data_IF_502584908066
#
_entry.id   IF_502584908066
#
_cell.length_a   1.000
_cell.length_b   1.000
_cell.length_c   1.000
_cell.angle_alpha   90.00
_cell.angle_beta   90.00
_cell.angle_gamma   90.00
#
_symmetry.space_group_name_H-M   'P 1'
#
loop_
_entity.id
_entity.type
_entity.pdbx_description
1 polymer ?
2 branched ?
3 non-polymer ?
4 water ?
#
# COMPACT_ATOMS: atom_id res chain seq x y z
N UNK A 4 -13.56 1.16 15.24
CA UNK A 4 -14.79 0.91 14.51
C UNK A 4 -14.65 0.33 13.10
N UNK A 5 -13.60 0.65 12.35
CA UNK A 5 -13.38 0.11 11.03
C UNK A 5 -13.22 -1.41 11.03
N UNK A 6 -12.23 -1.90 11.77
CA UNK A 6 -12.03 -3.37 11.85
C UNK A 6 -13.18 -4.00 12.61
N UNK A 7 -13.70 -3.26 13.58
CA UNK A 7 -14.88 -3.72 14.30
C UNK A 7 -16.04 -4.00 13.34
N UNK A 8 -16.34 -3.17 12.37
CA UNK A 8 -17.37 -3.38 11.38
C UNK A 8 -17.11 -4.47 10.35
N UNK A 9 -15.92 -4.43 9.74
CA UNK A 9 -15.56 -5.34 8.67
C UNK A 9 -14.87 -6.63 9.11
N UNK A 10 -14.12 -6.63 10.20
CA UNK A 10 -13.49 -7.86 10.68
C UNK A 10 -12.55 -8.40 9.58
N UNK A 11 -12.60 -9.71 9.44
CA UNK A 11 -11.76 -10.40 8.45
C UNK A 11 -12.06 -10.08 7.02
N UNK A 12 -11.08 -9.57 6.26
CA UNK A 12 -11.19 -9.30 4.85
C UNK A 12 -10.87 -10.53 4.04
N UNK A 13 -11.38 -10.65 2.84
CA UNK A 13 -11.16 -11.80 1.97
C UNK A 13 -11.42 -11.33 0.57
N UNK A 14 -11.12 -12.12 -0.43
CA UNK A 14 -11.37 -11.80 -1.80
C UNK A 14 -12.50 -12.70 -2.32
N UNK A 15 -13.45 -12.12 -3.00
CA UNK A 15 -14.58 -12.84 -3.57
C UNK A 15 -14.75 -12.39 -5.02
N UNK A 16 -14.36 -13.27 -5.94
CA UNK A 16 -14.44 -12.95 -7.37
C UNK A 16 -13.72 -11.68 -7.77
N UNK A 17 -12.56 -11.45 -7.17
CA UNK A 17 -11.74 -10.29 -7.51
C UNK A 17 -12.03 -9.07 -6.67
N UNK A 18 -12.99 -9.14 -5.75
CA UNK A 18 -13.39 -8.01 -4.95
C UNK A 18 -12.93 -8.22 -3.49
N UNK A 19 -12.42 -7.13 -2.93
CA UNK A 19 -12.10 -7.09 -1.52
C UNK A 19 -13.42 -7.02 -0.77
N UNK A 20 -13.69 -7.95 0.12
CA UNK A 20 -14.95 -7.99 0.84
C UNK A 20 -14.71 -8.26 2.31
N UNK A 21 -15.73 -7.96 3.11
CA UNK A 21 -15.66 -8.15 4.53
C UNK A 21 -16.23 -9.53 4.86
N UNK A 22 -16.29 -9.78 6.17
CA UNK A 22 -16.78 -11.10 6.56
C UNK A 22 -18.25 -11.34 6.32
N UNK A 23 -19.04 -10.56 5.60
CA UNK A 23 -20.41 -10.85 5.22
C UNK A 23 -20.55 -10.75 3.71
N UNK A 24 -19.39 -10.66 3.01
CA UNK A 24 -19.44 -10.57 1.55
C UNK A 24 -19.71 -9.23 0.95
N UNK A 25 -19.73 -8.21 1.83
CA UNK A 25 -19.98 -6.84 1.38
C UNK A 25 -18.67 -6.22 0.92
N UNK A 26 -18.70 -5.50 -0.16
CA UNK A 26 -17.59 -4.76 -0.68
C UNK A 26 -16.98 -3.86 0.40
N UNK A 27 -15.63 -3.84 0.41
CA UNK A 27 -14.92 -3.00 1.36
C UNK A 27 -13.94 -2.17 0.51
N UNK A 28 -13.90 -0.87 0.73
CA UNK A 28 -12.97 -0.03 -0.01
C UNK A 28 -12.13 0.73 1.01
N UNK A 29 -10.86 0.41 1.09
CA UNK A 29 -9.93 1.01 2.03
C UNK A 29 -9.26 2.20 1.31
N UNK A 30 -9.17 3.33 1.99
CA UNK A 30 -8.54 4.55 1.57
C UNK A 30 -7.67 5.06 2.71
N UNK A 31 -6.39 5.30 2.44
CA UNK A 31 -5.55 5.74 3.56
C UNK A 31 -4.25 6.29 2.98
N UNK A 32 -3.29 6.41 3.87
CA UNK A 32 -2.00 6.94 3.47
C UNK A 32 -0.90 5.92 3.66
N UNK A 33 0.14 6.07 2.84
CA UNK A 33 1.37 5.37 3.02
C UNK A 33 2.38 6.37 3.66
N UNK A 34 3.22 5.80 4.56
CA UNK A 34 4.37 6.49 5.05
C UNK A 34 5.33 6.60 3.86
N UNK A 35 6.31 7.45 4.01
CA UNK A 35 7.46 7.48 3.06
C UNK A 35 8.41 6.43 3.67
N UNK A 36 9.67 6.38 3.29
CA UNK A 36 10.59 5.38 3.84
C UNK A 36 10.73 5.53 5.34
N UNK A 37 10.47 4.46 6.07
CA UNK A 37 10.53 4.50 7.55
C UNK A 37 11.94 4.80 8.06
N UNK A 38 12.98 4.53 7.28
CA UNK A 38 14.34 4.85 7.67
C UNK A 38 14.61 6.34 7.55
N UNK A 39 13.81 7.13 6.85
CA UNK A 39 14.00 8.54 6.69
C UNK A 39 12.96 9.40 7.42
N UNK A 40 11.71 8.97 7.34
CA UNK A 40 10.60 9.78 7.82
C UNK A 40 9.70 9.05 8.76
N UNK A 41 10.28 8.31 9.70
CA UNK A 41 9.61 7.51 10.68
C UNK A 41 8.94 8.27 11.81
N UNK A 42 9.36 9.52 12.01
CA UNK A 42 8.77 10.36 13.04
C UNK A 42 7.30 10.64 12.72
N UNK A 43 6.88 10.56 11.47
CA UNK A 43 5.50 10.82 11.08
C UNK A 43 4.58 9.62 11.30
N UNK A 44 5.17 8.49 11.67
CA UNK A 44 4.47 7.24 11.92
C UNK A 44 4.48 6.93 13.42
N UNK A 45 3.30 7.12 14.03
CA UNK A 45 3.13 6.94 15.45
C UNK A 45 1.63 6.86 15.77
N UNK A 46 1.32 6.48 17.00
CA UNK A 46 -0.08 6.35 17.39
C UNK A 46 -0.81 7.69 17.25
N UNK A 47 -0.20 8.80 17.62
CA UNK A 47 -0.97 10.06 17.58
C UNK A 47 -1.25 10.45 16.12
N UNK A 48 -0.24 10.42 15.26
CA UNK A 48 -0.45 10.79 13.86
C UNK A 48 -1.44 9.86 13.20
N UNK A 49 -1.43 8.56 13.45
CA UNK A 49 -2.40 7.62 12.85
C UNK A 49 -3.80 7.85 13.40
N UNK A 50 -3.86 8.27 14.67
CA UNK A 50 -5.18 8.60 15.22
C UNK A 50 -5.77 9.84 14.56
N UNK A 51 -4.91 10.85 14.37
CA UNK A 51 -5.30 12.09 13.75
C UNK A 51 -5.73 11.82 12.31
N UNK A 52 -4.96 10.99 11.59
CA UNK A 52 -5.37 10.61 10.24
C UNK A 52 -6.72 9.87 10.27
N UNK A 53 -6.94 9.01 11.25
CA UNK A 53 -8.17 8.26 11.36
C UNK A 53 -9.34 9.23 11.63
N UNK A 54 -9.13 10.05 12.65
CA UNK A 54 -10.21 10.91 13.10
C UNK A 54 -10.44 12.13 12.26
N UNK A 55 -9.42 12.78 11.73
CA UNK A 55 -9.57 14.01 10.96
C UNK A 55 -9.63 13.78 9.46
N UNK A 56 -8.89 12.79 8.95
CA UNK A 56 -8.96 12.52 7.52
C UNK A 56 -10.01 11.44 7.18
N UNK A 57 -10.26 10.52 8.09
CA UNK A 57 -11.09 9.36 7.88
C UNK A 57 -10.38 8.15 7.29
N UNK A 58 -9.04 8.02 7.43
CA UNK A 58 -8.38 6.84 6.89
C UNK A 58 -8.93 5.56 7.53
N UNK A 59 -8.88 4.47 6.81
CA UNK A 59 -9.25 3.19 7.33
C UNK A 59 -8.14 2.14 7.05
N UNK A 60 -6.99 2.60 6.61
CA UNK A 60 -5.84 1.77 6.35
C UNK A 60 -4.59 2.69 6.37
N UNK A 61 -3.50 2.16 6.92
CA UNK A 61 -2.22 2.82 7.02
C UNK A 61 -1.16 1.86 6.47
N UNK A 62 -0.31 2.38 5.59
CA UNK A 62 0.72 1.54 4.98
C UNK A 62 2.10 1.91 5.51
N UNK A 63 2.79 0.93 6.08
CA UNK A 63 4.13 1.12 6.59
C UNK A 63 5.12 0.67 5.50
N UNK A 64 5.82 1.65 4.94
CA UNK A 64 6.74 1.40 3.85
C UNK A 64 8.15 1.17 4.34
N UNK A 65 8.45 -0.10 4.55
CA UNK A 65 9.73 -0.53 5.04
C UNK A 65 10.68 -0.79 3.86
N UNK A 66 11.44 0.23 3.47
CA UNK A 66 12.42 0.00 2.41
C UNK A 66 13.37 -1.10 2.88
N UNK A 67 13.81 -1.90 1.93
CA UNK A 67 14.73 -2.98 2.18
C UNK A 67 16.13 -2.41 1.95
N UNK A 68 16.27 -1.82 0.79
CA UNK A 68 17.52 -1.19 0.40
C UNK A 68 17.52 0.27 0.80
N UNK A 69 18.43 1.08 0.30
CA UNK A 69 18.56 2.50 0.59
C UNK A 69 18.58 2.89 2.04
N UNK A 70 19.33 2.18 2.89
CA UNK A 70 19.50 2.40 4.28
C UNK A 70 18.36 1.81 5.13
N UNK A 71 17.59 0.93 4.51
CA UNK A 71 16.47 0.29 5.14
C UNK A 71 16.79 -0.99 5.88
N UNK A 72 15.79 -1.89 5.91
CA UNK A 72 15.87 -3.07 6.72
C UNK A 72 17.13 -3.93 6.53
N UNK A 73 17.61 -4.14 5.32
CA UNK A 73 18.77 -5.02 5.13
C UNK A 73 19.95 -4.48 5.91
N UNK A 74 20.33 -3.23 5.69
CA UNK A 74 21.41 -2.65 6.49
C UNK A 74 21.08 -2.36 7.93
N UNK A 75 19.85 -1.92 8.24
CA UNK A 75 19.54 -1.67 9.65
C UNK A 75 18.13 -2.15 9.92
N UNK A 76 18.01 -3.34 10.47
CA UNK A 76 16.76 -3.95 10.77
C UNK A 76 16.04 -3.37 11.97
N UNK A 77 16.57 -2.33 12.61
CA UNK A 77 15.88 -1.69 13.72
C UNK A 77 14.63 -0.98 13.22
N UNK A 78 14.56 -0.71 11.90
CA UNK A 78 13.36 -0.14 11.30
C UNK A 78 12.16 -1.06 11.49
N UNK A 79 12.35 -2.34 11.73
CA UNK A 79 11.23 -3.26 11.99
C UNK A 79 10.40 -2.83 13.21
N UNK A 80 11.02 -2.21 14.18
CA UNK A 80 10.40 -1.71 15.39
C UNK A 80 9.36 -0.63 15.03
N UNK A 81 9.72 0.21 14.06
CA UNK A 81 8.79 1.21 13.53
C UNK A 81 7.60 0.56 12.87
N UNK A 82 7.78 -0.55 12.13
CA UNK A 82 6.74 -1.33 11.56
C UNK A 82 5.85 -1.91 12.67
N UNK A 83 6.50 -2.45 13.72
CA UNK A 83 5.74 -2.95 14.83
C UNK A 83 4.88 -1.90 15.50
N UNK A 84 5.43 -0.74 15.72
CA UNK A 84 4.77 0.40 16.34
C UNK A 84 3.55 0.81 15.51
N UNK A 85 3.70 0.77 14.19
CA UNK A 85 2.61 1.12 13.28
C UNK A 85 1.49 0.09 13.37
N UNK A 86 1.81 -1.20 13.34
CA UNK A 86 0.88 -2.30 13.41
C UNK A 86 0.06 -2.30 14.70
N UNK A 87 0.78 -2.12 15.80
CA UNK A 87 0.21 -2.11 17.15
C UNK A 87 -0.65 -0.87 17.28
N UNK A 88 -0.23 0.26 16.71
CA UNK A 88 -1.09 1.45 16.69
C UNK A 88 -2.34 1.21 15.90
N UNK A 89 -2.27 0.56 14.72
CA UNK A 89 -3.42 0.23 13.90
C UNK A 89 -4.40 -0.67 14.64
N UNK A 90 -3.81 -1.63 15.40
CA UNK A 90 -4.66 -2.56 16.15
C UNK A 90 -5.39 -1.80 17.29
N UNK A 91 -4.69 -0.90 17.94
CA UNK A 91 -5.30 -0.09 18.98
C UNK A 91 -6.37 0.82 18.39
N UNK A 92 -6.09 1.37 17.20
CA UNK A 92 -7.01 2.34 16.60
C UNK A 92 -8.10 1.72 15.78
N UNK A 93 -8.09 0.42 15.60
CA UNK A 93 -9.07 -0.37 14.88
C UNK A 93 -9.13 -0.13 13.39
N UNK A 94 -7.96 0.14 12.78
CA UNK A 94 -7.87 0.35 11.34
C UNK A 94 -6.99 -0.76 10.75
N UNK A 95 -6.98 -0.90 9.44
CA UNK A 95 -6.17 -1.88 8.75
C UNK A 95 -4.76 -1.32 8.55
N UNK A 96 -3.79 -2.22 8.41
CA UNK A 96 -2.40 -1.85 8.30
C UNK A 96 -1.71 -2.75 7.29
N UNK A 97 -0.94 -2.13 6.41
CA UNK A 97 -0.21 -2.86 5.37
C UNK A 97 1.28 -2.84 5.76
N UNK A 98 1.84 -4.03 5.86
CA UNK A 98 3.27 -4.24 6.11
C UNK A 98 3.86 -4.39 4.71
N UNK A 99 4.64 -3.41 4.30
CA UNK A 99 5.22 -3.34 3.00
C UNK A 99 6.73 -3.50 2.98
N UNK A 100 7.15 -4.61 2.36
CA UNK A 100 8.52 -4.96 2.07
C UNK A 100 8.83 -4.16 0.79
N UNK A 101 9.37 -2.98 1.04
CA UNK A 101 9.41 -1.96 0.01
C UNK A 101 10.64 -2.03 -0.86
N UNK A 102 10.59 -3.00 -1.80
CA UNK A 102 11.76 -3.06 -2.73
C UNK A 102 11.57 -1.96 -3.78
N UNK A 103 12.64 -1.48 -4.39
CA UNK A 103 12.66 -0.45 -5.42
C UNK A 103 13.99 -0.48 -6.15
N UNK A 104 15.06 0.03 -5.58
CA UNK A 104 16.38 -0.09 -6.24
C UNK A 104 16.81 -1.54 -6.34
N UNK A 105 16.44 -2.38 -5.35
CA UNK A 105 16.61 -3.83 -5.38
C UNK A 105 15.40 -4.36 -6.15
N UNK A 106 15.51 -4.24 -7.48
CA UNK A 106 14.38 -4.35 -8.36
C UNK A 106 13.82 -5.73 -8.59
N UNK A 107 14.64 -6.72 -8.34
CA UNK A 107 14.15 -8.12 -8.43
C UNK A 107 13.87 -8.54 -7.01
N UNK A 108 12.64 -9.00 -6.70
CA UNK A 108 12.28 -9.42 -5.36
C UNK A 108 13.15 -10.57 -4.86
N UNK A 109 13.69 -11.39 -5.76
CA UNK A 109 14.57 -12.45 -5.29
C UNK A 109 15.89 -12.01 -4.70
N UNK A 110 16.34 -10.76 -4.85
CA UNK A 110 17.59 -10.29 -4.29
C UNK A 110 17.61 -10.58 -2.80
N UNK A 111 16.56 -10.26 -2.03
CA UNK A 111 16.52 -10.54 -0.61
C UNK A 111 15.41 -11.55 -0.25
N UNK A 112 15.27 -12.61 -1.05
CA UNK A 112 14.23 -13.58 -0.77
C UNK A 112 14.31 -14.23 0.60
N UNK A 113 15.49 -14.68 1.00
CA UNK A 113 15.68 -15.34 2.29
C UNK A 113 15.28 -14.41 3.43
N UNK A 114 15.75 -13.19 3.40
CA UNK A 114 15.44 -12.15 4.37
C UNK A 114 13.93 -11.85 4.42
N UNK A 115 13.29 -11.78 3.25
CA UNK A 115 11.85 -11.53 3.19
C UNK A 115 11.05 -12.65 3.82
N UNK A 116 11.46 -13.88 3.55
CA UNK A 116 10.83 -15.04 4.17
C UNK A 116 11.02 -14.97 5.68
N UNK A 117 12.18 -14.60 6.17
CA UNK A 117 12.40 -14.55 7.62
C UNK A 117 11.53 -13.45 8.28
N UNK A 118 11.53 -12.30 7.65
CA UNK A 118 10.79 -11.11 8.07
C UNK A 118 9.30 -11.39 8.10
N UNK A 119 8.74 -11.97 7.04
CA UNK A 119 7.32 -12.30 7.02
C UNK A 119 6.93 -13.44 7.93
N UNK A 120 7.85 -14.39 8.15
CA UNK A 120 7.59 -15.43 9.15
C UNK A 120 7.43 -14.73 10.50
N UNK A 121 8.30 -13.83 10.89
CA UNK A 121 8.22 -13.11 12.15
C UNK A 121 6.97 -12.25 12.27
N UNK A 122 6.63 -11.51 11.20
CA UNK A 122 5.45 -10.63 11.27
C UNK A 122 4.16 -11.43 11.40
N UNK A 123 4.05 -12.49 10.63
CA UNK A 123 2.88 -13.34 10.60
C UNK A 123 2.70 -14.14 11.90
N UNK A 124 3.80 -14.56 12.52
CA UNK A 124 3.68 -15.22 13.83
C UNK A 124 3.19 -14.17 14.85
N UNK A 125 3.73 -12.97 14.83
CA UNK A 125 3.34 -11.99 15.83
C UNK A 125 1.91 -11.50 15.67
N UNK A 126 1.51 -11.27 14.40
CA UNK A 126 0.24 -10.60 14.13
C UNK A 126 -0.77 -11.31 13.30
N UNK A 127 -0.56 -12.52 12.84
CA UNK A 127 -1.43 -13.29 11.99
C UNK A 127 -2.87 -13.48 12.42
N UNK A 128 -3.11 -13.40 13.73
CA UNK A 128 -4.45 -13.61 14.27
C UNK A 128 -5.29 -12.35 14.22
N UNK A 129 -4.65 -11.22 13.85
CA UNK A 129 -5.47 -10.00 13.81
C UNK A 129 -5.92 -9.75 12.38
N UNK A 130 -7.19 -9.42 12.19
CA UNK A 130 -7.71 -9.13 10.86
C UNK A 130 -7.17 -7.82 10.31
N UNK A 131 -6.60 -6.98 11.12
CA UNK A 131 -6.08 -5.68 10.72
C UNK A 131 -4.94 -5.78 9.70
N UNK A 132 -4.18 -6.86 9.77
CA UNK A 132 -2.96 -6.94 8.97
C UNK A 132 -3.10 -7.37 7.55
N UNK A 133 -2.36 -6.66 6.69
CA UNK A 133 -2.31 -6.95 5.26
C UNK A 133 -0.84 -7.04 4.92
N UNK A 134 -0.39 -8.08 4.23
CA UNK A 134 1.01 -8.15 3.83
C UNK A 134 1.24 -7.69 2.39
N UNK A 135 2.31 -6.93 2.16
CA UNK A 135 2.67 -6.51 0.81
C UNK A 135 4.11 -6.94 0.61
N UNK A 136 4.32 -8.04 -0.12
CA UNK A 136 5.58 -8.74 -0.13
C UNK A 136 6.62 -8.24 -1.10
N UNK A 137 6.28 -7.35 -2.03
CA UNK A 137 7.32 -6.82 -2.94
C UNK A 137 6.82 -5.54 -3.61
N UNK A 138 7.02 -4.41 -2.97
CA UNK A 138 6.50 -3.14 -3.41
C UNK A 138 6.46 -2.95 -4.92
N UNK A 139 7.64 -2.73 -5.52
CA UNK A 139 7.75 -2.46 -6.93
C UNK A 139 8.84 -3.19 -7.69
N UNK A 140 8.55 -4.43 -8.06
CA UNK A 140 9.45 -5.13 -8.99
C UNK A 140 9.62 -4.20 -10.19
N UNK A 141 10.82 -4.12 -10.77
CA UNK A 141 10.98 -3.29 -11.96
C UNK A 141 12.21 -3.75 -12.76
N UNK A 142 12.29 -3.28 -14.00
CA UNK A 142 13.43 -3.70 -14.86
C UNK A 142 12.93 -4.63 -15.96
N UNK A 143 13.53 -4.51 -17.16
CA UNK A 143 13.12 -5.30 -18.30
C UNK A 143 13.36 -6.78 -18.10
N UNK A 144 14.27 -7.21 -17.24
CA UNK A 144 14.47 -8.63 -17.01
C UNK A 144 13.88 -9.15 -15.71
N UNK A 145 12.88 -8.47 -15.17
CA UNK A 145 12.17 -8.85 -13.96
C UNK A 145 10.75 -9.01 -14.44
N UNK A 146 10.31 -10.29 -14.56
CA UNK A 146 9.00 -10.57 -15.07
C UNK A 146 8.18 -11.40 -14.10
N UNK A 147 6.89 -11.33 -14.34
CA UNK A 147 5.95 -12.11 -13.52
C UNK A 147 6.29 -13.61 -13.56
N UNK A 148 6.46 -14.15 -14.77
CA UNK A 148 6.75 -15.55 -14.95
C UNK A 148 8.07 -16.08 -14.45
N UNK A 149 9.17 -15.37 -14.65
CA UNK A 149 10.46 -15.82 -14.29
C UNK A 149 10.87 -15.45 -12.86
N UNK A 150 10.48 -14.25 -12.42
CA UNK A 150 10.91 -13.72 -11.13
C UNK A 150 9.84 -13.50 -10.11
N UNK A 151 8.71 -12.90 -10.46
CA UNK A 151 7.80 -12.48 -9.39
C UNK A 151 6.86 -13.54 -8.88
N UNK A 152 6.25 -14.30 -9.78
CA UNK A 152 5.32 -15.34 -9.34
C UNK A 152 5.97 -16.39 -8.42
N UNK A 153 7.15 -16.87 -8.83
CA UNK A 153 7.89 -17.86 -8.06
C UNK A 153 8.33 -17.33 -6.68
N UNK A 154 8.76 -16.05 -6.63
CA UNK A 154 8.99 -15.38 -5.34
C UNK A 154 7.74 -15.46 -4.44
N UNK A 155 6.61 -15.05 -5.01
CA UNK A 155 5.36 -15.13 -4.25
C UNK A 155 5.00 -16.53 -3.81
N UNK A 156 5.23 -17.50 -4.72
CA UNK A 156 5.00 -18.89 -4.45
C UNK A 156 5.89 -19.41 -3.34
N UNK A 157 6.99 -18.78 -3.00
CA UNK A 157 7.81 -19.20 -1.85
C UNK A 157 7.48 -18.44 -0.59
N UNK A 158 7.21 -17.13 -0.69
CA UNK A 158 6.89 -16.29 0.46
C UNK A 158 5.48 -16.58 0.98
N UNK A 159 4.49 -16.72 0.09
CA UNK A 159 3.11 -16.94 0.55
C UNK A 159 2.96 -18.13 1.49
N UNK A 160 3.50 -19.30 1.22
CA UNK A 160 3.41 -20.44 2.14
C UNK A 160 4.01 -20.16 3.49
N UNK A 161 5.06 -19.38 3.61
CA UNK A 161 5.69 -18.96 4.86
C UNK A 161 4.70 -18.16 5.70
N UNK A 162 3.98 -17.24 5.07
CA UNK A 162 2.96 -16.47 5.79
C UNK A 162 1.79 -17.39 6.13
N UNK A 163 1.37 -18.22 5.22
CA UNK A 163 0.20 -19.10 5.40
C UNK A 163 0.43 -20.15 6.49
N UNK A 164 1.65 -20.49 6.75
CA UNK A 164 1.97 -21.43 7.86
C UNK A 164 1.48 -20.77 9.14
N UNK A 165 1.71 -19.44 9.22
CA UNK A 165 1.26 -18.78 10.42
C UNK A 165 -0.09 -18.06 10.31
N UNK A 166 -0.50 -17.63 9.13
CA UNK A 166 -1.70 -16.81 8.99
C UNK A 166 -2.40 -17.27 7.76
N UNK A 167 -3.38 -18.19 7.90
CA UNK A 167 -4.04 -18.79 6.79
C UNK A 167 -4.93 -17.92 5.92
N UNK A 168 -5.33 -16.77 6.43
CA UNK A 168 -6.35 -16.00 5.73
C UNK A 168 -6.14 -14.52 5.43
N UNK A 169 -5.25 -13.82 6.08
CA UNK A 169 -5.07 -12.40 5.78
C UNK A 169 -4.64 -12.14 4.35
N UNK A 170 -4.98 -10.96 3.82
CA UNK A 170 -4.78 -10.59 2.43
C UNK A 170 -3.28 -10.39 2.17
N UNK A 171 -2.81 -10.89 1.07
CA UNK A 171 -1.44 -10.66 0.63
C UNK A 171 -1.48 -9.92 -0.71
N UNK A 172 -0.81 -8.78 -0.80
CA UNK A 172 -0.71 -7.95 -1.98
C UNK A 172 0.66 -8.24 -2.64
N UNK A 173 0.69 -8.58 -3.90
CA UNK A 173 1.84 -8.95 -4.67
C UNK A 173 2.12 -7.97 -5.79
N UNK A 174 3.33 -7.44 -5.73
CA UNK A 174 3.75 -6.48 -6.73
C UNK A 174 3.84 -7.13 -8.13
N UNK A 175 3.83 -6.22 -9.10
CA UNK A 175 3.85 -6.63 -10.50
C UNK A 175 4.95 -5.94 -11.28
N UNK A 176 5.13 -6.37 -12.54
CA UNK A 176 6.22 -5.79 -13.31
C UNK A 176 6.06 -4.33 -13.67
N UNK A 177 7.19 -3.75 -14.11
CA UNK A 177 7.22 -2.33 -14.44
C UNK A 177 6.72 -1.45 -13.32
N UNK A 178 7.34 -1.55 -12.14
CA UNK A 178 6.96 -0.73 -11.00
C UNK A 178 5.51 -0.94 -10.65
N UNK A 179 5.06 -2.19 -10.54
CA UNK A 179 3.71 -2.57 -10.24
C UNK A 179 2.68 -1.91 -11.16
N UNK A 180 2.97 -2.02 -12.47
CA UNK A 180 2.02 -1.59 -13.49
C UNK A 180 1.47 -2.77 -14.28
N UNK A 181 2.24 -3.86 -14.37
CA UNK A 181 1.93 -4.97 -15.26
C UNK A 181 1.02 -6.03 -14.69
N UNK A 182 -0.12 -5.52 -14.26
CA UNK A 182 -1.19 -6.32 -13.69
C UNK A 182 -1.84 -7.18 -14.76
N UNK A 183 -1.71 -6.79 -16.02
CA UNK A 183 -2.34 -7.70 -17.01
C UNK A 183 -1.54 -8.99 -17.16
N UNK A 184 -0.21 -8.98 -17.08
CA UNK A 184 0.53 -10.24 -17.17
C UNK A 184 0.22 -11.15 -16.00
N UNK A 185 0.12 -10.50 -14.82
CA UNK A 185 -0.21 -11.23 -13.61
C UNK A 185 -1.60 -11.82 -13.73
N UNK A 186 -2.56 -11.08 -14.29
CA UNK A 186 -3.93 -11.57 -14.36
C UNK A 186 -4.05 -12.75 -15.35
N UNK A 187 -3.15 -12.83 -16.29
CA UNK A 187 -3.18 -13.98 -17.21
C UNK A 187 -2.45 -15.19 -16.62
N UNK A 188 -1.85 -15.08 -15.44
CA UNK A 188 -1.13 -16.22 -14.83
C UNK A 188 -1.14 -16.04 -13.32
N UNK A 189 -2.36 -16.06 -12.76
CA UNK A 189 -2.62 -15.77 -11.39
C UNK A 189 -2.12 -16.83 -10.41
N UNK A 190 -1.84 -16.35 -9.22
CA UNK A 190 -1.51 -17.23 -8.12
C UNK A 190 -2.75 -18.04 -7.75
N UNK A 191 -2.53 -19.18 -7.12
CA UNK A 191 -3.62 -20.01 -6.67
C UNK A 191 -4.25 -19.58 -5.36
N UNK A 192 -3.51 -18.95 -4.45
CA UNK A 192 -4.02 -18.55 -3.12
C UNK A 192 -5.22 -17.63 -3.34
N UNK A 193 -6.32 -17.92 -2.69
CA UNK A 193 -7.55 -17.17 -2.92
C UNK A 193 -7.53 -15.77 -2.35
N UNK A 194 -6.74 -15.55 -1.31
CA UNK A 194 -6.73 -14.22 -0.69
C UNK A 194 -5.55 -13.36 -1.08
N UNK A 195 -5.28 -13.24 -2.37
CA UNK A 195 -4.20 -12.43 -2.88
C UNK A 195 -4.75 -11.28 -3.70
N UNK A 196 -3.97 -10.21 -3.81
CA UNK A 196 -4.33 -9.07 -4.66
C UNK A 196 -3.03 -8.68 -5.36
N UNK A 197 -3.15 -8.12 -6.55
CA UNK A 197 -2.02 -7.66 -7.30
C UNK A 197 -1.93 -6.15 -7.16
N UNK A 198 -0.71 -5.69 -6.99
CA UNK A 198 -0.51 -4.25 -6.84
C UNK A 198 -0.55 -3.52 -8.17
N UNK A 199 -1.20 -2.33 -8.17
CA UNK A 199 -1.12 -1.40 -9.26
C UNK A 199 -0.81 -0.01 -8.72
N UNK A 200 0.30 0.58 -9.16
CA UNK A 200 0.77 1.89 -8.78
C UNK A 200 0.77 2.89 -9.95
N UNK A 201 0.50 4.18 -9.63
CA UNK A 201 0.49 5.19 -10.68
C UNK A 201 0.82 6.56 -10.08
N UNK A 202 1.14 7.45 -11.01
CA UNK A 202 1.41 8.86 -10.72
C UNK A 202 0.52 9.70 -11.65
N UNK A 203 -0.35 10.54 -11.08
CA UNK A 203 -1.29 11.35 -11.84
C UNK A 203 -0.66 12.26 -12.87
N UNK A 204 0.55 12.74 -12.77
CA UNK A 204 1.17 13.59 -13.76
C UNK A 204 1.91 12.79 -14.83
N UNK A 205 1.80 11.46 -14.81
CA UNK A 205 2.52 10.61 -15.75
C UNK A 205 1.64 9.59 -16.45
N UNK A 206 0.76 8.93 -15.72
CA UNK A 206 -0.07 7.85 -16.20
C UNK A 206 -1.51 8.19 -16.45
N UNK A 207 -2.09 7.68 -17.54
CA UNK A 207 -3.44 7.95 -17.93
C UNK A 207 -4.27 6.79 -18.41
N UNK A 208 -5.04 7.03 -19.49
CA UNK A 208 -6.00 6.07 -19.98
C UNK A 208 -5.42 4.70 -20.35
N UNK A 209 -4.24 4.68 -20.88
CA UNK A 209 -3.62 3.42 -21.32
C UNK A 209 -3.41 2.47 -20.14
N UNK A 210 -2.95 3.04 -19.03
CA UNK A 210 -2.80 2.20 -17.82
C UNK A 210 -4.13 1.92 -17.19
N UNK A 211 -5.11 2.86 -17.32
CA UNK A 211 -6.43 2.55 -16.82
C UNK A 211 -7.00 1.34 -17.55
N UNK A 212 -6.85 1.29 -18.88
CA UNK A 212 -7.38 0.16 -19.66
C UNK A 212 -6.66 -1.16 -19.32
N UNK A 213 -5.38 -1.11 -19.06
CA UNK A 213 -4.58 -2.26 -18.60
C UNK A 213 -5.12 -2.80 -17.29
N UNK A 214 -5.46 -1.88 -16.35
CA UNK A 214 -6.09 -2.30 -15.13
C UNK A 214 -7.43 -2.94 -15.38
N UNK A 215 -8.26 -2.42 -16.30
CA UNK A 215 -9.55 -3.01 -16.64
C UNK A 215 -9.38 -4.40 -17.25
N UNK A 216 -8.31 -4.58 -17.96
CA UNK A 216 -8.02 -5.92 -18.54
C UNK A 216 -7.82 -6.93 -17.41
N UNK A 217 -6.95 -6.57 -16.47
CA UNK A 217 -6.69 -7.43 -15.30
C UNK A 217 -7.93 -7.76 -14.53
N UNK A 218 -8.75 -6.74 -14.20
CA UNK A 218 -10.02 -6.92 -13.51
C UNK A 218 -10.97 -7.81 -14.33
N UNK A 219 -10.94 -7.68 -15.63
CA UNK A 219 -11.77 -8.54 -16.48
C UNK A 219 -11.32 -9.99 -16.41
N UNK A 220 -10.06 -10.26 -16.03
CA UNK A 220 -9.65 -11.65 -15.88
C UNK A 220 -9.95 -12.21 -14.50
N UNK A 221 -10.65 -11.49 -13.63
CA UNK A 221 -10.96 -11.91 -12.31
C UNK A 221 -9.90 -11.64 -11.25
N UNK A 222 -8.87 -10.90 -11.56
CA UNK A 222 -7.81 -10.58 -10.61
C UNK A 222 -8.19 -9.45 -9.67
N UNK A 223 -7.86 -9.54 -8.39
CA UNK A 223 -8.13 -8.45 -7.46
C UNK A 223 -6.96 -7.49 -7.49
N UNK A 224 -7.24 -6.18 -7.48
CA UNK A 224 -6.21 -5.15 -7.57
C UNK A 224 -6.28 -4.17 -6.40
N UNK A 225 -5.14 -3.89 -5.77
CA UNK A 225 -4.98 -2.99 -4.66
C UNK A 225 -4.00 -1.91 -5.12
N UNK A 226 -4.46 -0.67 -5.18
CA UNK A 226 -3.61 0.47 -5.58
C UNK A 226 -2.83 0.86 -4.34
N UNK A 227 -1.78 0.08 -3.99
CA UNK A 227 -1.15 0.28 -2.69
C UNK A 227 -0.25 1.48 -2.57
N UNK A 228 0.02 2.14 -3.68
CA UNK A 228 0.81 3.35 -3.77
C UNK A 228 0.37 4.17 -4.98
N UNK A 229 0.14 5.47 -4.81
CA UNK A 229 -0.14 6.33 -5.99
C UNK A 229 0.21 7.76 -5.53
N UNK A 230 0.65 8.56 -6.50
CA UNK A 230 1.02 9.93 -6.24
C UNK A 230 0.21 10.92 -7.07
N UNK A 231 0.07 12.14 -6.53
CA UNK A 231 -0.69 13.19 -7.27
C UNK A 231 0.21 13.92 -8.26
N UNK A 232 1.51 13.78 -8.12
CA UNK A 232 2.53 14.41 -8.90
C UNK A 232 2.91 13.58 -10.13
N UNK A 233 3.94 14.04 -10.82
CA UNK A 233 4.49 13.24 -11.90
C UNK A 233 5.43 12.30 -11.17
N UNK A 234 5.78 11.18 -11.82
CA UNK A 234 6.77 10.26 -11.26
C UNK A 234 8.08 11.00 -11.05
N UNK A 235 8.36 11.94 -11.96
CA UNK A 235 9.55 12.77 -11.89
C UNK A 235 9.47 13.70 -10.68
N UNK A 236 8.27 14.21 -10.37
CA UNK A 236 8.07 15.17 -9.30
C UNK A 236 8.24 16.60 -9.82
N UNK A 237 8.14 16.82 -11.13
CA UNK A 237 8.22 18.17 -11.66
C UNK A 237 6.84 18.63 -12.11
N UNK A 238 6.63 19.95 -12.08
CA UNK A 238 5.36 20.51 -12.56
C UNK A 238 4.32 20.55 -11.43
N UNK A 239 4.72 20.11 -10.24
CA UNK A 239 3.82 20.22 -9.09
C UNK A 239 2.88 19.03 -9.04
N UNK A 240 1.67 19.26 -8.53
CA UNK A 240 0.70 18.20 -8.49
C UNK A 240 -0.18 18.37 -9.73
N UNK A 241 -0.80 17.27 -10.11
CA UNK A 241 -1.72 17.17 -11.23
C UNK A 241 -3.05 16.68 -10.76
N UNK A 242 -3.83 17.52 -10.06
CA UNK A 242 -5.07 17.08 -9.43
C UNK A 242 -6.21 16.89 -10.34
N UNK A 243 -6.10 17.48 -11.55
CA UNK A 243 -7.12 17.23 -12.56
C UNK A 243 -7.09 15.72 -12.90
N UNK A 244 -5.92 15.27 -13.34
CA UNK A 244 -5.81 13.83 -13.67
C UNK A 244 -5.88 12.99 -12.39
N UNK A 245 -5.37 13.51 -11.25
CA UNK A 245 -5.61 12.75 -10.01
C UNK A 245 -7.07 12.53 -9.80
N UNK A 246 -7.97 13.53 -10.04
CA UNK A 246 -9.38 13.27 -9.84
C UNK A 246 -9.93 12.28 -10.84
N UNK A 247 -9.42 12.22 -12.06
CA UNK A 247 -9.93 11.18 -12.99
C UNK A 247 -9.67 9.76 -12.45
N UNK A 248 -8.47 9.59 -11.94
CA UNK A 248 -8.08 8.34 -11.28
C UNK A 248 -8.88 8.03 -10.06
N UNK A 249 -9.24 9.07 -9.26
CA UNK A 249 -10.05 8.85 -8.08
C UNK A 249 -11.38 8.26 -8.44
N UNK A 250 -11.98 8.87 -9.49
CA UNK A 250 -13.28 8.40 -9.94
C UNK A 250 -13.14 7.00 -10.53
N UNK A 251 -12.12 6.76 -11.30
CA UNK A 251 -11.81 5.42 -11.84
C UNK A 251 -11.80 4.37 -10.72
N UNK A 252 -11.01 4.67 -9.67
CA UNK A 252 -10.97 3.73 -8.53
C UNK A 252 -12.30 3.58 -7.87
N UNK A 253 -13.06 4.69 -7.68
CA UNK A 253 -14.37 4.59 -7.04
C UNK A 253 -15.35 3.75 -7.85
N UNK A 254 -15.40 3.98 -9.16
CA UNK A 254 -16.27 3.20 -10.04
C UNK A 254 -16.06 1.70 -9.83
N UNK A 255 -14.79 1.28 -9.72
CA UNK A 255 -14.42 -0.12 -9.52
C UNK A 255 -14.17 -0.59 -8.10
N UNK A 256 -14.46 0.24 -7.11
CA UNK A 256 -14.26 0.01 -5.70
C UNK A 256 -12.81 -0.37 -5.31
N UNK A 257 -11.79 0.09 -6.03
CA UNK A 257 -10.42 -0.25 -5.70
C UNK A 257 -9.92 0.48 -4.44
N UNK A 258 -9.28 -0.32 -3.57
CA UNK A 258 -8.69 0.25 -2.37
C UNK A 258 -7.41 0.96 -2.74
N UNK A 259 -7.06 1.96 -1.91
CA UNK A 259 -5.79 2.62 -2.17
C UNK A 259 -5.11 3.25 -0.96
N UNK A 260 -3.81 3.52 -1.16
CA UNK A 260 -3.02 4.27 -0.22
C UNK A 260 -2.19 5.29 -0.97
N UNK A 261 -2.30 6.55 -0.56
CA UNK A 261 -1.56 7.62 -1.22
C UNK A 261 -0.15 7.74 -0.73
N UNK A 262 0.75 8.04 -1.65
CA UNK A 262 2.15 8.29 -1.34
C UNK A 262 2.40 9.79 -1.40
N UNK A 263 2.80 10.36 -0.28
CA UNK A 263 3.12 9.76 0.97
C UNK A 263 3.04 10.77 2.15
N UNK A 264 3.03 10.23 3.35
CA UNK A 264 2.93 11.07 4.55
C UNK A 264 4.33 11.45 5.00
N UNK A 265 4.76 12.59 4.57
CA UNK A 265 6.05 13.16 4.90
C UNK A 265 6.05 14.68 4.71
N UNK A 266 7.05 15.32 5.34
CA UNK A 266 7.21 16.77 5.13
C UNK A 266 8.33 17.09 4.14
N UNK A 267 8.82 16.04 3.47
CA UNK A 267 9.81 16.25 2.42
C UNK A 267 9.25 17.22 1.38
N UNK A 268 10.14 18.06 0.87
CA UNK A 268 9.85 19.01 -0.17
C UNK A 268 9.83 18.38 -1.55
N UNK A 269 8.82 17.58 -1.83
CA UNK A 269 8.54 17.00 -3.13
C UNK A 269 7.03 17.06 -3.27
N UNK A 270 6.53 17.24 -4.47
CA UNK A 270 5.14 17.45 -4.78
C UNK A 270 4.20 16.38 -4.27
N UNK A 271 4.67 15.12 -4.28
CA UNK A 271 3.78 14.07 -3.77
C UNK A 271 3.63 14.10 -2.24
N UNK A 272 4.51 14.75 -1.54
CA UNK A 272 4.44 14.76 -0.05
C UNK A 272 3.12 15.38 0.41
N UNK A 273 2.51 14.81 1.45
CA UNK A 273 1.24 15.34 1.93
C UNK A 273 1.37 16.51 2.89
N UNK A 274 2.56 16.68 3.44
CA UNK A 274 2.77 17.70 4.49
C UNK A 274 3.80 18.73 4.07
N UNK A 275 3.68 19.94 4.62
CA UNK A 275 4.73 20.93 4.36
C UNK A 275 5.89 20.72 5.32
N UNK A 276 7.09 21.13 4.92
CA UNK A 276 8.25 21.06 5.78
C UNK A 276 8.00 21.63 7.16
N UNK A 277 8.36 20.95 8.23
CA UNK A 277 8.15 21.38 9.57
C UNK A 277 6.83 20.94 10.17
N UNK A 278 5.97 20.28 9.40
CA UNK A 278 4.67 19.83 9.93
C UNK A 278 4.81 19.00 11.16
N UNK A 279 3.92 19.12 12.13
CA UNK A 279 4.01 18.33 13.37
C UNK A 279 3.98 16.83 13.14
N UNK A 280 4.96 16.11 13.71
CA UNK A 280 5.07 14.68 13.54
C UNK A 280 3.93 13.91 14.18
N UNK A 281 3.27 14.48 15.20
CA UNK A 281 2.18 13.78 15.86
C UNK A 281 0.78 14.18 15.41
N UNK A 282 0.69 14.87 14.29
CA UNK A 282 -0.64 15.19 13.74
C UNK A 282 -1.17 16.50 14.30
N UNK A 283 -2.48 16.66 14.18
CA UNK A 283 -3.17 17.88 14.62
C UNK A 283 -2.82 19.02 13.72
N UNK A 284 -2.60 18.75 12.42
CA UNK A 284 -2.10 19.70 11.47
C UNK A 284 -3.10 20.83 11.23
N UNK A 285 -2.58 22.02 11.06
CA UNK A 285 -3.46 23.14 10.63
C UNK A 285 -3.60 22.93 9.13
N UNK A 286 -4.44 23.70 8.47
CA UNK A 286 -4.52 23.59 7.01
C UNK A 286 -3.22 24.11 6.42
N UNK A 287 -2.49 25.00 7.08
CA UNK A 287 -1.21 25.44 6.51
C UNK A 287 -0.13 24.36 6.59
N UNK A 288 -0.28 23.31 7.36
CA UNK A 288 0.73 22.27 7.48
C UNK A 288 0.55 21.21 6.40
N UNK A 289 -0.51 21.30 5.61
CA UNK A 289 -0.79 20.35 4.54
C UNK A 289 -0.36 20.94 3.21
N UNK A 290 0.23 20.18 2.33
CA UNK A 290 0.61 20.58 1.00
C UNK A 290 -0.62 20.50 0.15
N UNK A 291 -0.54 21.04 -1.07
CA UNK A 291 -1.62 20.96 -2.05
C UNK A 291 -2.00 19.52 -2.28
N UNK A 292 -0.98 18.62 -2.36
CA UNK A 292 -1.32 17.20 -2.49
C UNK A 292 -2.09 16.69 -1.28
N UNK A 293 -1.57 17.02 -0.08
CA UNK A 293 -2.22 16.60 1.14
C UNK A 293 -3.62 17.14 1.32
N UNK A 294 -3.83 18.41 0.96
CA UNK A 294 -5.15 19.02 1.04
C UNK A 294 -6.15 18.26 0.20
N UNK A 295 -5.76 17.98 -1.05
CA UNK A 295 -6.61 17.18 -1.96
C UNK A 295 -6.86 15.76 -1.45
N UNK A 296 -5.81 15.02 -1.09
CA UNK A 296 -6.02 13.63 -0.59
C UNK A 296 -6.90 13.56 0.62
N UNK A 297 -6.64 14.47 1.62
CA UNK A 297 -7.49 14.55 2.79
C UNK A 297 -8.96 14.69 2.39
N UNK A 298 -9.26 15.61 1.47
CA UNK A 298 -10.59 15.83 0.96
C UNK A 298 -11.14 14.56 0.34
N UNK A 299 -10.35 13.88 -0.49
CA UNK A 299 -10.87 12.61 -1.04
C UNK A 299 -11.24 11.59 0.01
N UNK A 300 -10.43 11.48 1.09
CA UNK A 300 -10.74 10.52 2.13
C UNK A 300 -11.87 10.96 3.02
N UNK A 301 -11.97 12.27 3.33
CA UNK A 301 -13.06 12.77 4.14
C UNK A 301 -14.41 12.61 3.45
N UNK A 302 -14.45 12.90 2.15
CA UNK A 302 -15.76 12.90 1.51
C UNK A 302 -16.33 11.49 1.40
N UNK A 303 -15.49 10.42 1.53
CA UNK A 303 -16.11 9.08 1.56
C UNK A 303 -16.19 8.49 2.96
N UNK A 304 -15.76 9.22 3.98
CA UNK A 304 -15.71 8.73 5.35
C UNK A 304 -17.02 8.91 6.12
N UNK A 305 -17.34 8.04 7.06
CA UNK A 305 -18.57 8.16 7.85
C UNK A 305 -18.30 8.77 9.23
#
# INVERSE_FOLDING_TARGET
>A
DNDSVVEEHGQLSISNGELVNERGEQVQLKGMSSHGLQWYGQFVNYESMKWLRDDWGINVFRAAMYTSSGGYIDDPSVKEKVKEAVEAAIDLDIYVIIDWHILSDNDPNIYKEEAKDFFDEMSELYGDYPNVIYEIANEPNGSDVTWGNQIKPYAEEVIPIIRNNDPNNIIIVGTGTWSQDVHHAADNQLADPNVMYAFHFYAGTHGQNLRDQVDYALDQGAAIFVSEWGTSAATGDGGVFLDEAQVWIDFMDERNLSWANWSLTHKDESSAALMPGANPTGGWTEAELSPSGTFVREKIRESAS
#
